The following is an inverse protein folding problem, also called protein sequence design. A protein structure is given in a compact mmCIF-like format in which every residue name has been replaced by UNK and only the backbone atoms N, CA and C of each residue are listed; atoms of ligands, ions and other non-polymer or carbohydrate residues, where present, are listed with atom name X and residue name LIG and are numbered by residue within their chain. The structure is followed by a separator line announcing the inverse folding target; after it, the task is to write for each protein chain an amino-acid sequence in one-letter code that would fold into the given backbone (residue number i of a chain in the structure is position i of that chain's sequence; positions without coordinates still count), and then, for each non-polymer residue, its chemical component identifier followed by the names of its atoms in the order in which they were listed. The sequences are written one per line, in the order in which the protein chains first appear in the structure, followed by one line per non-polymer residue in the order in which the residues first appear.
data_IF_261551626091
#
_entry.id   IF_261551626091
#
_cell.length_a   1.000
_cell.length_b   1.000
_cell.length_c   1.000
_cell.angle_alpha   90.00
_cell.angle_beta   90.00
_cell.angle_gamma   90.00
#
_symmetry.space_group_name_H-M   'P 1'
#
loop_
_entity.id
_entity.type
_entity.pdbx_description
1 polymer ?
#
# COMPACT_ATOMS: atom_id res chain seq x y z
N UNK A 1 28.61 -4.85 3.52
CA UNK A 1 28.24 -3.37 3.79
C UNK A 1 26.34 -4.10 4.24
N UNK A 2 25.31 -3.26 4.86
CA UNK A 2 24.26 -3.92 5.37
C UNK A 2 23.01 -2.42 5.68
N UNK A 3 22.40 -2.67 4.70
CA UNK A 3 20.64 -1.92 4.75
C UNK A 3 19.84 -2.01 6.13
N UNK A 4 19.52 -1.28 6.73
CA UNK A 4 18.76 -1.20 7.95
C UNK A 4 17.78 -0.88 7.84
N UNK A 5 16.66 -1.15 8.78
CA UNK A 5 15.61 -1.08 9.12
C UNK A 5 15.25 0.21 9.64
N UNK A 6 14.83 1.17 9.51
CA UNK A 6 14.37 2.61 10.51
C UNK A 6 13.36 2.51 11.16
N UNK A 7 13.50 2.17 12.98
CA UNK A 7 12.82 1.72 14.03
C UNK A 7 11.09 2.56 13.55
N UNK A 8 11.16 4.15 13.38
CA UNK A 8 9.85 4.59 13.64
C UNK A 8 9.17 4.34 11.82
N UNK A 9 9.42 4.45 10.70
CA UNK A 9 8.84 3.84 9.94
C UNK A 9 8.89 2.80 8.64
N UNK A 10 10.09 2.00 8.85
CA UNK A 10 10.46 1.15 8.49
C UNK A 10 10.89 1.29 7.14
N UNK A 11 11.19 2.19 7.11
CA UNK A 11 12.14 2.61 5.51
C UNK A 11 13.93 2.24 5.62
N UNK A 12 14.31 2.07 4.49
CA UNK A 12 15.49 1.72 4.86
C UNK A 12 16.66 2.80 4.84
N UNK A 13 17.50 2.34 5.57
CA UNK A 13 18.66 3.17 5.82
C UNK A 13 20.06 2.16 5.27
N UNK A 14 20.47 3.66 4.61
CA UNK A 14 21.54 3.25 3.74
C UNK A 14 23.16 3.61 4.94
N UNK A 15 23.86 3.61 4.51
CA UNK A 15 25.41 3.55 5.45
C UNK A 15 25.22 5.43 4.46
N UNK A 16 25.94 5.93 6.05
CA UNK A 16 26.44 7.23 6.01
C UNK A 16 24.73 7.80 6.21
N UNK A 17 23.63 7.52 6.31
CA UNK A 17 22.19 8.15 6.05
C UNK A 17 21.67 8.32 7.95
N UNK A 18 20.60 9.34 8.51
CA UNK A 18 20.01 8.77 9.45
C UNK A 18 20.97 9.31 10.82
N UNK A 19 20.01 8.89 11.44
CA UNK A 19 20.77 8.83 12.94
C UNK A 19 20.37 7.53 13.98
N UNK A 20 21.67 7.21 14.54
CA UNK A 20 21.78 6.02 15.71
C UNK A 20 21.54 6.33 16.86
N UNK A 21 20.38 6.08 17.55
CA UNK A 21 20.17 6.72 19.03
C UNK A 21 20.29 5.17 20.14
N UNK A 22 21.40 5.07 20.71
CA UNK A 22 21.79 3.85 22.10
C UNK A 22 21.18 4.34 23.29
N UNK A 23 20.24 3.19 23.49
CA UNK A 23 19.57 3.61 25.01
C UNK A 23 20.70 3.16 26.14
N UNK A 24 20.19 3.43 27.60
CA UNK A 24 21.16 2.37 28.73
C UNK A 24 21.09 1.23 28.56
N UNK A 25 19.96 0.13 28.29
CA UNK A 25 19.68 -1.13 27.64
C UNK A 25 20.32 -1.79 26.72
N UNK A 26 21.20 -0.93 26.21
CA UNK A 26 21.90 -1.48 25.33
C UNK A 26 21.11 -1.46 23.68
N UNK A 27 20.27 -0.98 23.80
CA UNK A 27 19.27 -1.23 22.40
C UNK A 27 19.41 -0.35 21.59
N UNK A 28 19.94 -0.84 20.12
CA UNK A 28 20.01 0.62 19.29
C UNK A 28 18.61 0.70 18.58
N UNK A 29 18.36 2.04 18.25
CA UNK A 29 17.34 2.51 17.56
C UNK A 29 18.02 3.37 16.17
N UNK A 30 17.61 2.82 15.17
CA UNK A 30 18.15 3.52 13.96
C UNK A 30 16.93 4.33 13.09
N UNK A 31 16.91 5.49 12.88
CA UNK A 31 16.04 6.54 12.42
C UNK A 31 17.00 7.03 10.68
N UNK A 32 15.97 6.35 9.72
CA UNK A 32 16.03 7.15 8.58
C UNK A 32 16.24 8.79 8.49
N UNK A 33 15.53 9.42 9.23
CA UNK A 33 16.22 11.26 9.07
C UNK A 33 15.26 11.49 10.10
N UNK A 34 14.98 13.08 10.17
CA UNK A 34 15.10 13.80 11.77
C UNK A 34 13.74 13.78 12.26
N UNK A 35 12.68 13.90 11.20
CA UNK A 35 11.50 13.74 11.29
C UNK A 35 11.34 12.27 12.05
N UNK A 36 11.26 11.07 11.76
CA UNK A 36 10.98 10.07 12.48
C UNK A 36 11.88 9.87 14.19
N UNK A 37 13.24 11.06 14.22
CA UNK A 37 14.13 10.64 15.34
C UNK A 37 13.32 11.53 16.26
N UNK A 38 12.95 12.69 15.67
CA UNK A 38 11.76 13.62 16.88
C UNK A 38 10.53 13.20 17.28
N UNK A 39 9.70 12.56 16.21
CA UNK A 39 8.97 11.67 16.63
C UNK A 39 9.02 11.10 17.92
N UNK A 40 10.10 9.90 17.75
CA UNK A 40 10.43 8.81 18.54
C UNK A 40 10.76 9.96 20.31
N UNK A 41 11.61 10.69 19.80
CA UNK A 41 11.71 11.21 21.19
C UNK A 41 10.65 12.47 21.77
N UNK A 42 9.40 12.56 20.80
CA UNK A 42 8.03 12.82 21.34
C UNK A 42 7.21 12.05 21.77
N UNK A 43 8.16 10.60 22.37
CA UNK A 43 6.99 9.35 22.22
C UNK A 43 5.88 9.27 21.79
N UNK A 44 5.90 9.53 20.22
CA UNK A 44 4.72 9.04 19.30
C UNK A 44 4.95 7.42 18.87
N UNK A 45 3.57 6.88 19.05
CA UNK A 45 3.40 5.45 18.97
C UNK A 45 3.73 5.68 17.24
N UNK A 46 4.36 4.45 16.33
CA UNK A 46 3.89 4.59 15.32
C UNK A 46 3.16 3.57 14.34
N UNK A 47 2.56 2.98 15.50
CA UNK A 47 1.24 2.09 14.73
C UNK A 47 0.00 3.05 15.15
N UNK A 48 0.11 4.62 15.83
CA UNK A 48 -1.02 5.60 15.49
C UNK A 48 -0.37 6.89 14.40
N UNK A 49 0.89 6.26 13.58
CA UNK A 49 0.93 7.23 12.73
C UNK A 49 0.74 6.95 11.40
N UNK A 50 -0.37 7.38 10.70
CA UNK A 50 -0.73 6.71 9.56
C UNK A 50 0.33 6.51 8.20
N UNK A 51 1.37 7.52 8.34
CA UNK A 51 1.87 7.56 7.32
C UNK A 51 3.17 6.34 7.28
N UNK A 52 3.33 5.49 8.57
CA UNK A 52 4.04 4.54 8.63
C UNK A 52 3.90 2.93 8.24
N UNK A 53 4.76 2.07 8.15
CA UNK A 53 4.43 0.95 7.84
C UNK A 53 4.04 0.07 8.93
N UNK A 54 3.91 0.69 10.08
CA UNK A 54 3.52 -0.03 11.53
C UNK A 54 2.34 -0.07 11.23
N UNK A 55 2.02 1.24 10.98
CA UNK A 55 0.14 1.57 11.18
C UNK A 55 -0.77 0.99 9.63
N UNK A 56 0.01 0.80 8.40
CA UNK A 56 -0.29 0.20 7.29
C UNK A 56 -0.71 -1.32 7.53
N UNK A 57 0.27 -2.04 8.53
CA UNK A 57 -0.20 -3.15 8.39
C UNK A 57 -0.50 -3.37 9.45
N UNK A 58 -0.79 -2.72 10.65
CA UNK A 58 -2.13 -3.21 11.99
C UNK A 58 -3.01 -2.76 10.74
N UNK A 59 -3.32 -1.62 10.26
CA UNK A 59 -4.76 -1.24 9.79
C UNK A 59 -5.20 -1.94 8.47
N UNK A 60 -4.37 -2.87 8.24
CA UNK A 60 -4.96 -3.97 6.95
C UNK A 60 -4.24 -3.15 5.66
N UNK A 61 -3.54 -2.18 5.22
CA UNK A 61 -3.38 -1.76 4.11
C UNK A 61 -2.22 -2.25 3.27
N UNK A 62 -1.78 -3.18 4.25
CA UNK A 62 -0.44 -3.58 3.26
C UNK A 62 -0.93 -5.32 3.45
N UNK A 63 -0.64 -5.93 2.69
CA UNK A 63 -0.62 -7.83 2.90
C UNK A 63 0.25 -7.60 3.75
N UNK A 64 0.18 -8.78 4.92
CA UNK A 64 0.91 -8.95 6.39
C UNK A 64 1.64 -10.57 5.86
N UNK A 65 0.68 -11.29 5.85
CA UNK A 65 0.85 -12.55 5.97
C UNK A 65 1.12 -12.97 4.65
N UNK A 66 2.35 -13.40 4.31
CA UNK A 66 2.83 -14.21 2.60
C UNK A 66 3.95 -15.15 3.27
N UNK A 67 4.17 -16.41 2.18
CA UNK A 67 5.13 -17.04 3.07
C UNK A 67 6.54 -16.21 1.94
N UNK A 68 6.65 -15.04 1.39
CA UNK A 68 7.64 -14.11 0.71
C UNK A 68 8.31 -13.74 1.67
N UNK A 69 7.81 -13.56 2.27
CA UNK A 69 7.95 -12.59 3.80
C UNK A 69 8.98 -13.72 4.70
N UNK A 70 9.22 -15.08 4.23
CA UNK A 70 9.63 -15.94 5.25
C UNK A 70 11.23 -15.98 4.89
N UNK A 71 11.73 -15.31 3.80
CA UNK A 71 12.69 -15.59 2.76
C UNK A 71 13.75 -14.27 3.27
N UNK A 72 12.95 -13.06 4.35
CA UNK A 72 14.05 -11.98 4.80
C UNK A 72 14.08 -11.90 5.86
N UNK A 73 14.43 -13.57 6.07
CA UNK A 73 14.46 -13.97 7.91
C UNK A 73 16.57 -13.36 8.42
N UNK A 74 16.85 -13.57 9.60
CA UNK A 74 17.62 -12.57 9.93
C UNK A 74 18.44 -14.57 10.32
N UNK A 75 19.48 -14.70 9.28
CA UNK A 75 20.21 -15.96 9.60
C UNK A 75 21.49 -15.75 10.87
N UNK A 76 21.23 -16.38 11.92
CA UNK A 76 22.57 -16.06 12.71
C UNK A 76 23.65 -17.06 12.53
N UNK A 77 23.40 -18.16 11.76
CA UNK A 77 24.17 -19.49 11.89
C UNK A 77 25.06 -19.14 10.30
N UNK A 78 26.14 -18.43 9.69
CA UNK A 78 26.80 -18.84 8.38
C UNK A 78 27.09 -20.27 8.19
N UNK A 79 26.99 -19.97 6.88
CA UNK A 79 26.94 -21.26 5.90
C UNK A 79 28.55 -21.35 4.97
N UNK A 80 29.02 -22.31 4.78
CA UNK A 80 30.11 -22.45 4.15
C UNK A 80 29.91 -21.35 2.71
N UNK A 81 31.02 -20.89 1.94
CA UNK A 81 30.43 -20.01 0.78
C UNK A 81 30.68 -21.42 -0.04
N UNK A 82 29.59 -21.22 -0.49
CA UNK A 82 29.34 -22.15 -2.54
C UNK A 82 28.73 -20.93 -3.48
N UNK A 83 29.49 -21.17 -4.92
CA UNK A 83 29.35 -20.32 -5.78
C UNK A 83 27.83 -21.00 -6.55
N UNK A 84 27.30 -22.20 -6.39
CA UNK A 84 26.38 -22.70 -7.04
C UNK A 84 25.17 -22.53 -6.26
N UNK A 85 25.28 -22.32 -4.97
CA UNK A 85 24.29 -21.81 -3.86
C UNK A 85 24.02 -20.47 -4.09
N UNK A 86 25.24 -19.52 -4.22
CA UNK A 86 25.03 -18.05 -4.20
C UNK A 86 24.21 -17.69 -5.31
N UNK A 87 24.68 -18.55 -6.61
CA UNK A 87 24.31 -17.86 -8.26
C UNK A 87 22.53 -18.24 -7.77
N UNK A 88 22.22 -19.81 -7.78
CA UNK A 88 20.73 -20.19 -7.24
C UNK A 88 20.08 -19.20 -6.88
N UNK A 89 20.15 -18.67 -5.66
CA UNK A 89 20.04 -17.87 -4.57
C UNK A 89 19.27 -16.28 -5.23
N UNK A 90 20.71 -15.91 -6.01
CA UNK A 90 20.64 -14.24 -6.89
C UNK A 90 19.63 -14.87 -7.61
N UNK A 91 19.48 -15.81 -8.22
CA UNK A 91 18.25 -15.92 -9.36
C UNK A 91 17.12 -15.97 -8.47
N UNK A 92 16.81 -16.74 -7.54
CA UNK A 92 15.63 -17.06 -6.69
C UNK A 92 14.89 -15.96 -5.86
N UNK A 93 16.27 -14.57 -5.44
CA UNK A 93 15.53 -13.93 -4.60
C UNK A 93 15.12 -12.76 -6.22
N UNK A 94 15.16 -12.58 -7.16
CA UNK A 94 14.75 -11.82 -8.23
C UNK A 94 13.67 -12.33 -8.26
N UNK A 95 12.86 -13.65 -8.35
CA UNK A 95 12.03 -14.25 -9.01
C UNK A 95 10.78 -14.00 -7.63
N UNK A 96 11.31 -14.04 -6.44
CA UNK A 96 11.02 -14.24 -5.24
C UNK A 96 10.21 -12.33 -5.03
N UNK A 97 11.09 -11.49 -5.20
CA UNK A 97 10.58 -10.43 -5.17
C UNK A 97 9.43 -9.70 -6.31
N UNK A 98 9.50 -10.50 -7.29
CA UNK A 98 8.06 -10.31 -8.59
C UNK A 98 6.81 -10.71 -8.12
N UNK A 99 7.31 -11.71 -7.38
CA UNK A 99 5.81 -12.71 -6.94
C UNK A 99 5.71 -11.88 -5.74
N UNK A 100 6.08 -11.52 -4.94
CA UNK A 100 6.08 -10.38 -3.92
C UNK A 100 5.34 -9.18 -4.38
N UNK A 101 5.53 -8.55 -5.33
CA UNK A 101 4.90 -7.41 -6.15
C UNK A 101 3.41 -7.52 -6.23
N UNK A 102 3.73 -8.60 -7.65
CA UNK A 102 2.25 -9.19 -7.78
C UNK A 102 1.28 -8.83 -7.16
N UNK A 103 1.66 -10.17 -5.87
CA UNK A 103 0.58 -9.93 -4.87
C UNK A 103 0.18 -9.27 -3.86
N UNK A 104 1.07 -7.87 -3.98
CA UNK A 104 0.94 -7.08 -2.99
C UNK A 104 0.43 -5.90 -3.94
N UNK A 105 0.43 -5.96 -5.21
CA UNK A 105 -0.48 -5.24 -6.02
C UNK A 105 -1.97 -5.39 -5.73
N UNK A 106 -2.04 -7.05 -6.03
CA UNK A 106 -3.30 -7.46 -5.98
C UNK A 106 -4.10 -7.09 -4.67
N UNK A 107 -3.40 -7.18 -3.86
CA UNK A 107 -4.23 -7.05 -2.66
C UNK A 107 -4.34 -5.34 -2.14
N UNK A 108 -3.72 -4.36 -2.94
CA UNK A 108 -3.85 -2.84 -3.53
C UNK A 108 -5.15 -2.42 -4.04
N UNK A 109 -5.25 -4.05 -5.27
CA UNK A 109 -6.28 -3.39 -6.36
C UNK A 109 -7.91 -3.97 -5.57
N UNK A 110 -7.79 -4.95 -5.18
CA UNK A 110 -8.88 -5.41 -4.16
C UNK A 110 -9.55 -4.32 -3.19
N UNK A 111 -8.48 -3.80 -2.59
CA UNK A 111 -8.86 -3.35 -1.48
C UNK A 111 -9.53 -1.76 -2.25
N UNK A 112 -8.69 -1.37 -2.93
CA UNK A 112 -9.25 0.14 -3.91
C UNK A 112 -10.34 -0.35 -4.61
N UNK A 113 -10.70 -1.35 -5.08
CA UNK A 113 -12.18 -1.57 -5.99
C UNK A 113 -13.19 -1.02 -5.11
N UNK A 114 -13.56 -1.56 -4.07
CA UNK A 114 -14.76 -1.16 -2.70
C UNK A 114 -15.14 -0.20 -3.23
N UNK A 115 -14.07 1.24 -3.03
CA UNK A 115 -13.76 2.19 -3.33
C UNK A 115 -14.27 3.10 -4.55
N UNK A 116 -13.71 2.49 -5.19
CA UNK A 116 -14.42 2.70 -6.73
C UNK A 116 -16.21 2.38 -7.11
N UNK A 117 -16.76 1.32 -6.18
CA UNK A 117 -17.94 1.04 -6.56
C UNK A 117 -18.94 2.39 -5.94
N UNK A 118 -18.27 2.40 -4.12
CA UNK A 118 -19.30 3.17 -3.70
C UNK A 118 -18.68 5.06 -3.78
N UNK A 119 -18.22 5.32 -4.92
CA UNK A 119 -18.11 6.32 -5.84
C UNK A 119 -19.04 6.52 -6.72
N UNK A 120 -19.05 5.17 -7.29
CA UNK A 120 -19.90 5.60 -8.35
C UNK A 120 -21.30 5.22 -7.93
N UNK A 121 -21.86 4.82 -7.13
CA UNK A 121 -23.09 4.90 -5.98
C UNK A 121 -23.36 6.27 -5.52
N UNK A 122 -22.46 7.02 -5.11
CA UNK A 122 -22.53 8.51 -5.10
C UNK A 122 -22.62 9.42 -6.03
N UNK A 123 -21.79 9.01 -6.99
CA UNK A 123 -22.21 9.96 -8.47
C UNK A 123 -23.59 9.82 -8.69
N UNK A 124 -23.93 8.92 -9.05
CA UNK A 124 -25.06 8.55 -9.27
C UNK A 124 -26.82 9.54 -8.18
N UNK A 125 -26.41 8.91 -6.76
CA UNK A 125 -27.17 9.71 -6.37
C UNK A 125 -27.26 11.61 -6.40
N UNK A 126 -25.86 11.48 -6.69
CA UNK A 126 -25.55 13.25 -6.62
C UNK A 126 -26.14 13.76 -8.40
N UNK A 127 -26.10 13.42 -9.23
CA UNK A 127 -26.63 13.25 -10.52
C UNK A 127 -28.38 13.11 -10.32
N UNK A 128 -28.57 12.14 -9.53
CA UNK A 128 -30.01 12.07 -9.18
C UNK A 128 -30.30 13.51 -8.43
N UNK A 129 -30.20 13.55 -7.43
CA UNK A 129 -30.93 14.97 -6.63
C UNK A 129 -30.50 16.14 -7.73
N UNK A 130 -29.67 16.59 -8.41
CA UNK A 130 -28.95 17.52 -8.49
C UNK A 130 -28.95 18.04 -10.01
N UNK A 131 -29.90 17.19 -11.08
CA UNK A 131 -30.46 17.30 -11.85
C UNK A 131 -30.59 18.68 -12.26
N UNK A 132 -31.10 19.47 -11.54
CA UNK A 132 -32.07 20.61 -11.25
C UNK A 132 -30.87 21.58 -12.15
N UNK A 133 -29.55 21.63 -11.51
CA UNK A 133 -28.44 22.64 -11.54
C UNK A 133 -27.60 22.00 -13.12
N UNK A 134 -28.16 21.02 -13.96
CA UNK A 134 -27.54 21.07 -15.16
C UNK A 134 -28.59 21.26 -15.81
N UNK A 135 -29.69 21.32 -15.81
CA UNK A 135 -30.92 21.42 -16.39
C UNK A 135 -31.65 22.77 -16.47
N UNK A 136 -32.10 23.71 -17.81
CA UNK A 136 -32.69 24.83 -17.15
C UNK A 136 -34.57 24.88 -16.87
N UNK A 137 -34.71 25.68 -16.43
CA UNK A 137 -36.48 25.08 -15.59
C UNK A 137 -37.56 24.87 -16.78
N UNK A 138 -37.45 24.96 -17.66
CA UNK A 138 -38.32 24.51 -18.91
C UNK A 138 -38.05 23.30 -20.00
N UNK A 139 -36.80 22.86 -19.61
CA UNK A 139 -36.26 22.00 -20.42
C UNK A 139 -37.51 20.58 -20.41
N UNK A 140 -38.58 19.98 -21.16
CA UNK A 140 -39.17 19.10 -21.75
C UNK A 140 -38.33 17.56 -21.23
N UNK A 141 -38.07 16.67 -20.51
CA UNK A 141 -36.82 15.10 -20.90
C UNK A 141 -36.99 14.09 -19.77
N UNK A 142 -37.86 13.87 -19.36
CA UNK A 142 -37.64 12.83 -18.10
C UNK A 142 -37.62 11.44 -18.84
N UNK A 143 -37.99 11.47 -20.26
CA UNK A 143 -37.66 10.22 -20.86
C UNK A 143 -36.49 10.26 -21.16
N UNK A 144 -35.46 11.08 -21.45
CA UNK A 144 -34.08 11.33 -22.22
C UNK A 144 -32.99 10.77 -21.09
N UNK A 145 -33.50 11.12 -19.83
CA UNK A 145 -32.58 11.01 -18.89
C UNK A 145 -33.02 9.18 -18.34
N UNK A 146 -33.52 8.47 -18.18
CA UNK A 146 -33.58 7.49 -18.37
C UNK A 146 -33.32 6.65 -19.59
N UNK A 147 -33.25 6.64 -20.27
CA UNK A 147 -32.66 6.46 -21.56
C UNK A 147 -30.64 6.15 -21.38
N UNK A 148 -30.49 7.93 -21.04
CA UNK A 148 -29.00 7.94 -20.74
C UNK A 148 -28.43 7.39 -19.58
N UNK A 149 -29.40 6.96 -18.34
CA UNK A 149 -29.12 6.22 -17.15
C UNK A 149 -28.77 4.78 -17.42
N UNK A 150 -29.83 4.28 -18.78
CA UNK A 150 -29.65 2.88 -19.14
C UNK A 150 -28.62 2.48 -19.72
N UNK A 151 -28.14 3.46 -20.94
CA UNK A 151 -27.17 3.11 -21.52
C UNK A 151 -25.52 3.06 -21.00
N UNK A 152 -25.46 4.03 -19.85
CA UNK A 152 -24.39 4.28 -18.90
C UNK A 152 -24.01 3.02 -18.09
N UNK A 153 -25.39 1.86 -18.03
CA UNK A 153 -25.26 1.19 -17.09
C UNK A 153 -25.20 -0.04 -18.01
N UNK A 154 -24.98 -0.02 -19.05
CA UNK A 154 -25.18 -1.35 -19.74
C UNK A 154 -23.19 -1.07 -20.38
N UNK A 155 -22.98 -0.08 -21.10
CA UNK A 155 -21.46 -0.15 -21.04
C UNK A 155 -20.65 -0.03 -19.94
N UNK A 156 -21.14 0.09 -18.64
CA UNK A 156 -19.94 0.25 -17.45
C UNK A 156 -20.03 -1.70 -16.85
N UNK A 157 -21.10 -2.68 -17.39
CA UNK A 157 -20.95 -4.08 -17.51
C UNK A 157 -20.13 -4.66 -18.50
N UNK A 158 -20.05 -4.22 -19.81
CA UNK A 158 -18.93 -4.61 -20.36
C UNK A 158 -17.43 -4.34 -19.98
N UNK A 159 -17.74 -3.24 -19.50
CA UNK A 159 -16.15 -2.86 -19.24
C UNK A 159 -15.55 -3.36 -17.65
N UNK A 160 -16.68 -4.14 -16.80
CA UNK A 160 -16.06 -5.32 -15.71
C UNK A 160 -16.28 -6.53 -16.15
N UNK A 161 -16.71 -6.61 -17.77
CA UNK A 161 -16.36 -8.07 -18.14
C UNK A 161 -15.02 -8.41 -18.88
N UNK A 162 -14.43 -7.17 -19.12
CA UNK A 162 -13.06 -7.50 -20.49
C UNK A 162 -11.79 -7.16 -19.54
N UNK A 163 -11.79 -7.34 -18.07
CA UNK A 163 -11.26 -6.74 -17.30
C UNK A 163 -10.29 -8.24 -16.51
#
# INVERSE_FOLDING_TARGET
MRLEKCYFCSSTVYPGHGIQFVRNDCKIFRFCRSKCHRAFKKKRNPRKAKWTKAFRKAAGKELTVDPSFEFEKRRNVPVKYDRELWQTSIKAMKRIEEIRIKRQNQYILNRLKKGKELRKEADVKEVEKNIHLIRAPGAKGKQLERKMVQVIKEEDVDMDEEL
#
